data_IF_817957463613
#
_entry.id   IF_817957463613
#
_cell.length_a   1.000
_cell.length_b   1.000
_cell.length_c   1.000
_cell.angle_alpha   90.00
_cell.angle_beta   90.00
_cell.angle_gamma   90.00
#
_symmetry.space_group_name_H-M   'P 1'
#
loop_
_entity.id
_entity.type
_entity.pdbx_description
1 polymer ?
#
# COMPACT_ATOMS: atom_id res chain seq x y z
N UNK A 1 0.00 -10.65 2.23
CA UNK A 1 -0.26 -9.79 1.48
C UNK A 1 0.02 -10.02 0.46
N UNK A 2 -1.29 -9.56 -0.71
CA UNK A 2 -1.47 -9.47 -1.94
C UNK A 2 -1.16 -7.87 -2.50
N UNK A 3 -0.08 -7.31 -2.66
CA UNK A 3 0.32 -6.27 -3.17
C UNK A 3 -0.42 -6.08 -4.56
N UNK A 4 -1.42 -4.89 -4.79
CA UNK A 4 -1.54 -4.95 -5.98
C UNK A 4 -0.32 -4.70 -7.15
N UNK A 5 -0.77 -5.39 -7.96
CA UNK A 5 0.18 -5.49 -9.34
C UNK A 5 -0.44 -4.74 -10.57
N UNK A 6 0.85 -4.43 -11.15
CA UNK A 6 0.66 -3.70 -12.57
C UNK A 6 -0.30 -4.37 -13.00
N UNK A 7 -0.59 -5.72 -13.20
CA UNK A 7 -1.20 -6.71 -14.19
C UNK A 7 -2.82 -6.47 -13.44
N UNK A 8 -2.91 -6.04 -12.44
CA UNK A 8 -4.48 -6.15 -11.32
C UNK A 8 -5.12 -4.63 -11.89
N UNK A 9 -4.31 -3.74 -12.35
CA UNK A 9 -4.39 -2.34 -12.92
C UNK A 9 -4.58 -1.65 -14.27
N UNK A 10 -4.04 -2.79 -15.16
CA UNK A 10 -3.36 -2.25 -16.15
C UNK A 10 -4.64 -2.52 -17.46
N UNK A 11 -4.85 -1.57 -18.09
CA UNK A 11 -5.95 -1.93 -18.94
C UNK A 11 -5.10 -2.90 -20.09
N UNK A 12 -5.89 -4.56 -20.38
CA UNK A 12 -5.26 -5.20 -21.30
C UNK A 12 -5.88 -4.76 -22.67
N UNK A 13 -5.56 -5.44 -23.55
CA UNK A 13 -5.74 -5.13 -24.94
C UNK A 13 -5.52 -3.57 -25.64
N UNK A 14 -4.71 -3.42 -25.50
CA UNK A 14 -4.64 -1.80 -25.52
C UNK A 14 -4.09 -1.42 -27.65
N UNK A 15 -4.99 -0.67 -27.52
CA UNK A 15 -5.03 0.21 -28.79
C UNK A 15 -3.63 0.71 -28.77
N UNK A 16 -2.57 0.41 -30.34
CA UNK A 16 -1.45 0.75 -30.32
C UNK A 16 -1.39 1.06 -32.01
N UNK A 17 -0.21 2.11 -32.25
CA UNK A 17 -0.21 2.44 -33.72
C UNK A 17 1.95 1.79 -34.13
N UNK A 18 1.32 1.83 -35.44
CA UNK A 18 2.81 1.80 -35.95
C UNK A 18 3.93 3.38 -36.17
N UNK A 19 5.17 3.50 -36.16
CA UNK A 19 5.68 4.64 -36.36
C UNK A 19 5.53 5.22 -37.94
N UNK A 20 4.58 4.06 -38.48
CA UNK A 20 4.50 5.52 -40.15
C UNK A 20 2.56 5.38 -40.13
N UNK A 21 2.43 5.48 -38.76
CA UNK A 21 0.49 5.85 -39.07
C UNK A 21 0.84 7.58 -38.52
N UNK A 22 -0.39 7.49 -39.79
CA UNK A 22 -0.32 9.79 -39.86
C UNK A 22 -0.94 10.40 -39.23
N UNK A 23 -0.91 11.35 -38.75
CA UNK A 23 -0.75 12.34 -37.58
C UNK A 23 -2.92 12.16 -37.98
N UNK A 24 -3.39 11.87 -38.92
CA UNK A 24 -5.39 11.90 -38.75
C UNK A 24 -5.35 10.62 -38.36
N UNK A 25 -4.94 10.06 -38.58
CA UNK A 25 -5.57 8.15 -38.08
C UNK A 25 -5.23 8.42 -36.50
N UNK A 26 -4.18 8.72 -36.04
CA UNK A 26 -3.72 8.64 -34.66
C UNK A 26 -4.82 9.65 -33.96
N UNK A 27 -4.88 10.85 -34.25
CA UNK A 27 -5.81 11.90 -34.18
C UNK A 27 -7.20 11.29 -34.07
N UNK A 28 -7.58 10.22 -34.97
CA UNK A 28 -8.99 9.63 -34.98
C UNK A 28 -9.31 8.53 -33.96
N UNK A 29 -8.09 7.65 -34.11
CA UNK A 29 -7.95 6.19 -33.06
C UNK A 29 -8.50 7.00 -31.20
N UNK A 30 -7.41 8.24 -30.96
CA UNK A 30 -7.67 8.60 -29.56
C UNK A 30 -9.20 9.25 -29.55
N UNK A 31 -9.63 9.76 -30.48
CA UNK A 31 -11.03 10.17 -30.09
C UNK A 31 -11.98 9.08 -30.39
N UNK A 32 -12.06 8.11 -31.04
CA UNK A 32 -12.82 7.14 -31.20
C UNK A 32 -12.78 6.49 -30.11
N UNK A 33 -11.64 6.10 -29.82
CA UNK A 33 -11.31 5.47 -28.32
C UNK A 33 -11.55 5.97 -26.67
N UNK A 34 -11.70 7.04 -26.70
CA UNK A 34 -11.95 7.67 -25.93
C UNK A 34 -10.52 7.69 -25.22
N UNK A 35 -9.46 7.22 -26.15
CA UNK A 35 -8.03 7.10 -24.97
C UNK A 35 -6.89 8.39 -25.26
N UNK A 36 -6.04 8.97 -24.18
CA UNK A 36 -5.48 10.81 -24.65
C UNK A 36 -4.06 10.36 -25.10
N UNK A 37 -3.70 8.72 -25.31
CA UNK A 37 -2.67 8.10 -25.49
C UNK A 37 -2.46 7.19 -26.16
N UNK A 38 -1.84 6.70 -26.93
CA UNK A 38 -1.52 5.49 -27.62
C UNK A 38 0.42 5.01 -27.52
N UNK A 39 0.40 3.99 -27.60
CA UNK A 39 1.82 2.94 -27.74
C UNK A 39 2.27 3.64 -29.13
N UNK A 40 3.33 3.27 -29.38
CA UNK A 40 3.91 3.46 -30.45
C UNK A 40 4.44 1.94 -31.17
N UNK A 41 4.67 1.10 -31.79
CA UNK A 41 4.81 0.04 -31.79
C UNK A 41 5.65 -0.39 -32.81
N UNK A 42 6.84 -1.27 -33.10
CA UNK A 42 7.45 -1.77 -34.05
C UNK A 42 6.77 -3.18 -34.44
N UNK A 43 7.51 -3.24 -35.72
CA UNK A 43 6.71 -4.61 -36.81
C UNK A 43 6.61 -5.80 -35.82
N UNK A 44 7.40 -5.96 -34.33
CA UNK A 44 7.73 -7.24 -33.00
C UNK A 44 6.57 -7.05 -32.55
N UNK A 45 5.83 -5.98 -32.24
CA UNK A 45 4.81 -5.47 -31.13
C UNK A 45 5.67 -5.00 -30.06
N UNK A 46 6.83 -4.42 -29.80
CA UNK A 46 7.30 -4.15 -29.02
C UNK A 46 7.11 -2.40 -29.33
N UNK A 47 7.14 -1.63 -27.57
CA UNK A 47 6.89 -0.47 -27.81
C UNK A 47 8.09 0.35 -27.80
N UNK A 48 8.06 1.31 -28.74
CA UNK A 48 9.35 2.19 -28.78
C UNK A 48 9.14 3.56 -28.50
N UNK A 49 7.55 4.21 -28.56
CA UNK A 49 6.95 5.54 -27.79
C UNK A 49 5.54 5.41 -27.59
N UNK A 50 5.48 6.37 -27.23
CA UNK A 50 4.42 6.96 -26.58
C UNK A 50 3.95 8.09 -27.37
N UNK A 51 2.77 8.28 -28.39
CA UNK A 51 1.77 9.80 -28.77
C UNK A 51 0.86 9.98 -28.07
N UNK A 52 0.44 11.10 -27.74
CA UNK A 52 -0.19 11.72 -26.78
C UNK A 52 -0.93 12.68 -27.46
N UNK A 53 -2.57 13.07 -27.07
CA UNK A 53 -3.36 13.88 -27.31
C UNK A 53 -2.36 15.86 -27.27
N UNK A 54 -1.08 15.77 -26.14
CA UNK A 54 -0.33 17.16 -26.04
C UNK A 54 0.37 17.04 -27.08
N UNK A 55 0.82 16.03 -27.76
CA UNK A 55 2.25 15.77 -28.74
C UNK A 55 1.16 16.33 -30.07
N UNK A 56 0.31 16.06 -30.32
CA UNK A 56 -0.39 16.51 -31.74
C UNK A 56 -0.64 17.66 -31.71
N UNK A 57 -0.81 18.60 -30.33
CA UNK A 57 -1.65 19.61 -30.25
C UNK A 57 0.07 20.74 -30.54
N UNK A 58 1.04 20.19 -29.75
CA UNK A 58 2.31 20.88 -29.72
C UNK A 58 2.67 20.89 -31.28
N UNK A 59 2.66 19.57 -32.14
CA UNK A 59 3.34 19.60 -33.43
C UNK A 59 2.09 20.50 -34.50
N UNK A 60 0.97 20.54 -34.04
CA UNK A 60 -0.14 21.08 -35.28
C UNK A 60 0.51 22.75 -35.18
N UNK A 61 0.82 23.48 -34.07
CA UNK A 61 1.59 24.79 -34.06
C UNK A 61 2.80 25.13 -34.71
N UNK A 62 3.51 23.60 -35.41
CA UNK A 62 4.92 23.43 -36.08
C UNK A 62 4.76 23.19 -37.69
N UNK A 63 3.32 23.17 -38.19
CA UNK A 63 3.84 23.39 -39.33
C UNK A 63 3.80 21.89 -40.02
N UNK A 64 4.06 20.70 -39.46
CA UNK A 64 4.40 19.58 -40.18
C UNK A 64 3.42 18.46 -40.87
N UNK A 65 2.93 17.80 -41.72
CA UNK A 65 2.58 16.37 -41.65
C UNK A 65 3.46 15.75 -41.61
N UNK A 66 3.25 14.81 -39.76
CA UNK A 66 4.44 13.85 -39.32
C UNK A 66 3.79 13.06 -39.03
N UNK A 67 4.14 11.76 -39.18
CA UNK A 67 3.44 10.10 -38.75
C UNK A 67 3.83 10.41 -37.23
N UNK A 68 3.67 8.61 -36.55
CA UNK A 68 3.95 8.82 -35.46
C UNK A 68 5.19 8.53 -34.68
N UNK A 69 6.08 8.25 -35.58
CA UNK A 69 7.99 7.98 -35.56
C UNK A 69 8.49 9.77 -35.10
N UNK A 70 7.79 10.53 -35.67
CA UNK A 70 8.65 11.94 -35.42
C UNK A 70 7.68 12.58 -34.60
N UNK A 71 6.11 12.13 -34.17
CA UNK A 71 5.56 12.71 -32.94
C UNK A 71 5.63 12.01 -31.33
N UNK A 72 6.16 11.04 -31.41
CA UNK A 72 6.29 10.17 -30.34
C UNK A 72 7.23 10.81 -29.32
N UNK A 73 6.62 10.17 -28.35
CA UNK A 73 7.77 10.72 -26.69
C UNK A 73 8.75 9.55 -27.18
N UNK A 74 10.07 9.31 -26.87
CA UNK A 74 11.11 8.46 -27.01
C UNK A 74 12.32 8.49 -26.28
N UNK A 75 12.66 7.25 -25.87
CA UNK A 75 12.28 5.90 -26.02
C UNK A 75 10.87 5.61 -24.87
N UNK A 76 9.97 4.36 -25.17
CA UNK A 76 9.15 4.50 -24.40
C UNK A 76 9.38 3.76 -22.81
N UNK A 77 9.33 4.36 -21.39
CA UNK A 77 9.02 4.17 -20.75
C UNK A 77 8.10 2.90 -20.14
N UNK A 78 8.68 1.96 -19.66
CA UNK A 78 7.81 0.62 -19.81
C UNK A 78 7.78 0.39 -18.21
N UNK A 79 6.53 -1.06 -18.28
CA UNK A 79 6.39 -1.93 -16.99
C UNK A 79 6.27 -2.93 -17.38
N UNK A 80 6.42 -3.90 -16.22
CA UNK A 80 6.46 -5.73 -16.11
C UNK A 80 4.90 -5.72 -15.39
N UNK A 81 4.12 -6.63 -15.65
CA UNK A 81 2.67 -6.62 -15.03
C UNK A 81 2.63 -7.36 -14.03
N UNK A 82 4.02 -7.63 -13.23
CA UNK A 82 4.46 -8.49 -12.36
C UNK A 82 5.14 -6.72 -11.04
N UNK A 83 5.25 -5.53 -11.20
CA UNK A 83 5.36 -4.47 -10.59
C UNK A 83 4.52 -3.91 -9.72
N UNK A 84 5.44 -4.02 -8.57
CA UNK A 84 4.35 -3.24 -7.35
C UNK A 84 3.31 -2.09 -8.18
N UNK A 85 2.35 -1.51 -8.01
CA UNK A 85 1.84 -0.37 -8.33
C UNK A 85 2.25 1.00 -7.70
N UNK A 86 2.96 0.58 -6.68
CA UNK A 86 3.81 1.61 -5.96
C UNK A 86 5.03 2.09 -6.31
N UNK A 87 6.12 0.88 -7.23
CA UNK A 87 6.62 1.27 -7.80
C UNK A 87 6.74 1.92 -9.41
N UNK A 88 5.40 1.20 -9.64
CA UNK A 88 4.81 2.02 -11.43
C UNK A 88 4.60 3.63 -11.08
N UNK A 89 4.16 3.82 -10.26
CA UNK A 89 4.05 5.21 -9.76
C UNK A 89 5.47 6.40 -9.42
N UNK A 90 6.02 5.46 -8.89
CA UNK A 90 7.33 5.77 -8.94
C UNK A 90 7.97 6.47 -9.90
N UNK A 91 8.45 5.42 -11.06
CA UNK A 91 8.83 5.40 -12.45
C UNK A 91 7.95 6.71 -13.00
N UNK A 92 6.65 6.30 -13.05
CA UNK A 92 6.36 7.31 -13.56
C UNK A 92 6.91 8.70 -13.44
N UNK A 93 6.76 9.28 -11.85
CA UNK A 93 7.22 10.46 -11.34
C UNK A 93 8.54 10.84 -12.17
N UNK A 94 9.05 9.97 -11.54
CA UNK A 94 11.15 9.88 -11.64
C UNK A 94 10.89 10.38 -13.37
N UNK A 95 10.40 9.84 -14.24
CA UNK A 95 10.57 9.77 -15.78
C UNK A 95 9.62 10.94 -16.05
N UNK A 96 8.86 11.43 -15.52
CA UNK A 96 7.66 12.24 -15.65
C UNK A 96 6.50 11.88 -17.00
N UNK A 97 6.33 10.59 -16.74
CA UNK A 97 5.38 10.21 -17.88
C UNK A 97 4.19 9.83 -16.89
N UNK A 98 3.09 10.11 -17.84
CA UNK A 98 1.28 9.43 -17.51
C UNK A 98 0.92 8.32 -17.77
N UNK A 99 1.76 7.60 -18.16
CA UNK A 99 1.57 6.18 -18.81
C UNK A 99 2.69 5.39 -18.90
N UNK A 100 2.72 3.88 -18.86
CA UNK A 100 3.76 2.86 -18.80
C UNK A 100 2.85 2.08 -19.90
N UNK A 101 3.48 1.99 -20.86
CA UNK A 101 2.91 0.44 -22.07
C UNK A 101 3.62 -0.34 -20.88
N UNK A 102 2.73 -1.89 -20.86
CA UNK A 102 3.27 -2.81 -20.16
C UNK A 102 3.60 -4.35 -21.07
N UNK A 103 4.72 -4.58 -20.95
CA UNK A 103 5.41 -5.67 -21.83
C UNK A 103 5.53 -7.12 -21.15
N UNK A 104 5.43 -8.19 -22.00
CA UNK A 104 5.89 -9.29 -21.25
C UNK A 104 7.67 -9.87 -21.68
N UNK A 105 7.59 -11.04 -21.37
CA UNK A 105 9.12 -11.17 -20.78
C UNK A 105 9.62 -10.99 -22.80
N UNK A 106 8.77 -10.72 -23.26
CA UNK A 106 9.44 -11.07 -25.31
C UNK A 106 9.38 -9.79 -25.17
N UNK A 107 9.01 -8.81 -24.28
CA UNK A 107 9.01 -7.12 -24.46
C UNK A 107 8.03 -6.54 -25.73
N UNK A 108 6.86 -7.49 -25.49
CA UNK A 108 5.64 -7.17 -26.34
C UNK A 108 4.82 -6.21 -25.63
N UNK A 109 4.24 -5.62 -26.31
CA UNK A 109 3.20 -4.84 -25.69
C UNK A 109 1.79 -5.98 -25.47
N UNK A 110 1.50 -5.14 -24.18
CA UNK A 110 0.33 -6.76 -23.30
C UNK A 110 -0.72 -5.77 -22.32
N UNK A 111 -0.54 -4.46 -22.20
CA UNK A 111 -1.62 -3.61 -21.44
C UNK A 111 -0.59 -2.02 -21.83
N UNK A 112 -1.86 -1.19 -20.94
CA UNK A 112 -1.00 0.13 -20.67
C UNK A 112 -1.68 0.13 -19.40
N UNK A 113 -0.74 1.04 -18.33
CA UNK A 113 -0.80 1.71 -16.86
C UNK A 113 -0.77 3.06 -17.00
N UNK A 114 -1.76 3.87 -16.31
CA UNK A 114 -2.31 5.24 -16.56
C UNK A 114 -1.74 5.64 -15.32
N UNK A 115 -1.60 6.80 -14.88
CA UNK A 115 -1.95 7.35 -13.42
C UNK A 115 -3.18 7.70 -12.83
N UNK A 116 -4.53 7.71 -14.18
CA UNK A 116 -5.83 7.74 -13.61
C UNK A 116 -6.00 6.04 -13.15
N UNK A 117 -5.28 5.06 -13.35
CA UNK A 117 -5.54 3.77 -13.01
C UNK A 117 -4.59 3.70 -11.31
N UNK A 118 -3.84 3.61 -11.17
CA UNK A 118 -3.43 4.33 -10.16
C UNK A 118 -4.17 5.30 -9.30
N UNK A 119 -4.84 5.81 -9.44
CA UNK A 119 -5.83 6.76 -8.48
C UNK A 119 -6.85 6.12 -7.81
N UNK A 120 -7.62 5.02 -8.92
CA UNK A 120 -8.62 3.97 -8.80
C UNK A 120 -8.10 3.05 -7.41
N UNK A 121 -6.84 2.93 -7.27
CA UNK A 121 -6.51 2.20 -5.77
C UNK A 121 -6.73 2.81 -4.61
N UNK A 122 -7.23 4.61 -4.84
CA UNK A 122 -7.44 5.28 -3.48
C UNK A 122 -8.79 5.39 -3.29
N UNK A 123 -9.91 5.08 -4.66
CA UNK A 123 -11.04 4.51 -4.49
C UNK A 123 -11.99 3.23 -3.85
N UNK A 124 -11.29 2.04 -3.64
CA UNK A 124 -11.22 1.43 -2.93
C UNK A 124 -12.25 1.52 -1.70
N UNK A 125 -13.47 0.86 -1.42
CA UNK A 125 -14.54 0.89 -0.54
C UNK A 125 -13.56 1.05 0.84
N UNK A 126 -14.29 2.04 2.07
CA UNK A 126 -13.75 1.98 3.03
C UNK A 126 -14.27 0.26 4.28
N UNK A 127 -15.04 -0.27 3.59
CA UNK A 127 -15.31 -1.31 4.02
C UNK A 127 -14.25 -2.73 3.82
N UNK A 128 -13.78 -2.32 2.43
CA UNK A 128 -13.13 -3.54 2.11
C UNK A 128 -11.72 -3.37 2.62
N UNK A 129 -11.34 -1.79 3.01
CA UNK A 129 -10.06 -2.04 3.72
C UNK A 129 -10.51 -2.31 4.55
N UNK A 130 -11.58 -2.19 5.75
CA UNK A 130 -11.45 -2.20 7.49
C UNK A 130 -11.60 -3.79 7.50
N UNK A 131 -12.03 -4.66 5.93
CA UNK A 131 -11.94 -6.33 6.70
C UNK A 131 -10.69 -6.71 6.07
N UNK A 132 -10.07 -6.21 5.16
CA UNK A 132 -8.89 -6.70 5.04
C UNK A 132 -7.69 -6.45 6.26
N UNK A 133 -7.93 -5.23 6.77
CA UNK A 133 -7.16 -4.75 7.99
C UNK A 133 -7.58 -5.94 8.88
N UNK A 134 -8.51 -6.08 9.33
CA UNK A 134 -9.14 -6.65 10.78
C UNK A 134 -8.67 -8.15 10.37
N UNK A 135 -8.63 -9.25 8.69
CA UNK A 135 -8.25 -10.41 8.54
C UNK A 135 -7.08 -10.42 8.67
N UNK A 136 -6.06 -9.29 7.31
CA UNK A 136 -4.79 -10.12 7.34
C UNK A 136 -3.66 -9.19 8.34
N UNK A 137 -4.16 -8.12 8.98
CA UNK A 137 -3.01 -7.57 9.80
C UNK A 137 -3.22 -7.90 11.16
N UNK A 138 -4.80 -7.96 11.76
CA UNK A 138 -5.18 -8.27 13.10
C UNK A 138 -4.82 -9.78 13.57
N UNK A 139 -5.62 -10.25 12.63
CA UNK A 139 -5.95 -11.55 12.81
C UNK A 139 -4.91 -12.76 12.93
N UNK A 140 -4.40 -12.44 11.30
CA UNK A 140 -3.85 -13.33 10.26
C UNK A 140 -1.90 -13.22 10.80
N UNK A 141 -1.36 -11.39 10.74
CA UNK A 141 -0.15 -11.42 11.29
C UNK A 141 0.44 -11.38 12.33
N UNK A 142 -0.84 -10.05 13.57
CA UNK A 142 -0.13 -10.11 14.56
C UNK A 142 -0.80 -11.07 15.51
N UNK A 143 -1.82 -12.24 15.27
CA UNK A 143 -3.33 -12.93 15.73
C UNK A 143 -3.05 -12.20 17.12
N UNK A 144 -3.60 -10.61 16.45
CA UNK A 144 -4.83 -10.17 17.77
C UNK A 144 -6.21 -10.64 18.08
N UNK A 145 -6.36 -10.24 18.84
CA UNK A 145 -8.37 -10.54 18.94
C UNK A 145 -8.79 -9.57 17.99
N UNK A 146 -9.73 -9.65 17.14
CA UNK A 146 -10.25 -8.75 16.85
C UNK A 146 -11.32 -7.64 17.60
N UNK A 147 -11.42 -8.10 18.66
CA UNK A 147 -12.09 -7.72 19.71
C UNK A 147 -11.88 -6.54 20.60
N UNK A 148 -10.50 -6.99 20.50
CA UNK A 148 -9.49 -5.67 21.38
C UNK A 148 -8.88 -4.57 20.61
N UNK A 149 -9.36 -4.68 19.34
CA UNK A 149 -9.35 -3.69 18.48
C UNK A 149 -10.22 -3.15 17.60
N UNK A 150 -10.87 -1.87 18.00
CA UNK A 150 -11.57 -1.58 16.58
C UNK A 150 -10.86 -0.80 15.46
N UNK A 151 -11.46 -1.18 14.35
CA UNK A 151 -10.83 -0.53 12.67
C UNK A 151 -11.80 0.21 12.11
N UNK A 152 -11.85 1.59 12.39
CA UNK A 152 -12.60 2.34 11.38
C UNK A 152 -11.87 3.00 10.21
N UNK A 153 -12.77 2.97 9.07
CA UNK A 153 -11.94 3.67 7.67
C UNK A 153 -13.10 4.42 7.49
N UNK A 154 -12.17 5.83 7.13
CA UNK A 154 -13.48 6.89 6.42
C UNK A 154 -12.77 7.20 4.99
N UNK A 155 -13.41 7.28 4.07
CA UNK A 155 -12.38 7.88 2.85
C UNK A 155 -10.56 7.96 2.63
N UNK A 156 -10.56 6.28 3.12
CA UNK A 156 -8.97 5.73 3.06
C UNK A 156 -8.51 6.46 4.45
N UNK A 157 -8.59 6.99 5.26
CA UNK A 157 -8.37 7.10 7.04
C UNK A 157 -8.54 5.95 7.63
N UNK A 158 -7.66 5.42 8.20
CA UNK A 158 -7.60 4.20 9.01
C UNK A 158 -7.64 4.67 10.80
N UNK A 159 -8.69 5.27 11.39
CA UNK A 159 -8.59 5.41 12.51
C UNK A 159 -8.63 3.95 13.36
N UNK A 160 -7.79 3.49 14.39
CA UNK A 160 -7.23 2.27 15.37
C UNK A 160 -7.45 3.24 16.35
N UNK A 161 -8.18 2.29 17.27
CA UNK A 161 -8.49 2.10 19.08
C UNK A 161 -8.92 1.09 19.40
N UNK A 162 -8.63 0.89 20.88
CA UNK A 162 -8.51 -0.22 21.84
C UNK A 162 -7.05 -0.49 22.40
N UNK A 163 -6.86 -1.58 22.83
CA UNK A 163 -5.95 -1.73 23.99
C UNK A 163 -4.78 -2.67 23.11
N UNK A 164 -3.70 -2.56 23.32
CA UNK A 164 -2.65 -3.64 22.57
C UNK A 164 -1.53 -3.31 23.82
N UNK A 165 -1.19 -4.80 23.99
CA UNK A 165 -0.19 -5.45 25.02
C UNK A 165 1.21 -4.47 25.24
N UNK A 166 1.76 -4.24 23.77
CA UNK A 166 2.88 -3.95 23.02
C UNK A 166 3.15 -2.57 22.80
N UNK A 167 3.93 -2.01 23.05
CA UNK A 167 4.57 -0.58 22.17
C UNK A 167 4.92 -1.28 20.82
N UNK A 168 5.83 -1.60 21.38
CA UNK A 168 6.34 -2.72 19.44
C UNK A 168 5.47 -3.05 19.01
N UNK A 169 4.56 -3.88 19.31
CA UNK A 169 3.37 -4.15 18.15
C UNK A 169 2.49 -3.17 18.11
N UNK A 170 2.11 -1.71 18.39
CA UNK A 170 1.73 -0.86 17.62
C UNK A 170 2.35 -0.26 16.73
N UNK A 171 3.53 -0.18 16.91
CA UNK A 171 4.46 0.26 15.53
C UNK A 171 4.24 -1.03 14.36
N UNK A 172 4.48 -1.86 14.34
CA UNK A 172 4.48 -2.85 13.56
C UNK A 172 3.05 -2.74 12.86
N UNK A 173 1.73 -2.87 13.76
CA UNK A 173 0.07 -3.06 13.29
C UNK A 173 -0.19 -1.57 12.62
N UNK A 174 0.77 -0.06 13.59
CA UNK A 174 0.30 0.73 12.00
C UNK A 174 0.74 0.92 10.56
N UNK A 175 2.25 0.51 10.44
CA UNK A 175 3.09 -0.19 9.37
C UNK A 175 2.55 -0.50 8.64
N UNK A 176 2.41 -2.03 9.35
CA UNK A 176 0.97 -3.39 8.22
C UNK A 176 0.01 -2.57 8.30
N UNK A 177 -1.21 -1.61 7.95
CA UNK A 177 -1.91 -1.25 7.92
C UNK A 177 -1.84 0.19 6.96
N UNK A 178 -0.50 0.95 6.84
CA UNK A 178 0.14 1.26 6.02
C UNK A 178 0.39 1.09 4.66
N UNK A 179 0.89 -0.19 4.84
CA UNK A 179 0.79 -0.70 3.36
C UNK A 179 -0.21 -1.52 2.84
N UNK A 180 -1.81 -1.71 3.63
CA UNK A 180 -2.90 -1.39 2.57
C UNK A 180 -3.24 -0.99 1.79
N UNK A 181 -3.55 -1.28 0.34
CA UNK A 181 -4.09 -0.89 -0.78
C UNK A 181 -5.42 -0.11 -0.28
N UNK A 182 -4.83 1.55 -1.02
CA UNK A 182 -6.39 2.07 -0.51
C UNK A 182 -6.11 3.40 0.92
N UNK A 183 -5.32 2.58 1.90
CA UNK A 183 -5.10 3.94 2.97
C UNK A 183 -4.41 4.95 2.59
N UNK A 184 -5.11 5.84 3.00
CA UNK A 184 -4.17 7.38 2.90
C UNK A 184 -3.37 7.71 4.15
N UNK A 185 -4.07 7.73 5.14
CA UNK A 185 -3.26 7.37 6.76
C UNK A 185 -4.14 6.69 7.39
N UNK A 186 -3.32 6.66 8.76
CA UNK A 186 -3.54 5.91 10.10
C UNK A 186 -3.16 6.56 11.10
N UNK A 187 -4.64 6.75 11.74
CA UNK A 187 -4.59 7.21 13.30
C UNK A 187 -4.71 6.37 14.40
N UNK A 188 -3.41 6.66 14.63
CA UNK A 188 -3.77 6.12 15.81
C UNK A 188 -4.39 6.48 17.58
N UNK A 189 -5.07 5.22 17.79
CA UNK A 189 -5.76 6.39 19.16
C UNK A 189 -5.84 4.73 20.52
N UNK A 190 -4.76 3.77 20.17
CA UNK A 190 -4.50 2.87 21.35
C UNK A 190 -3.83 3.42 22.13
N UNK A 191 -4.82 2.21 23.33
CA UNK A 191 -4.01 2.65 24.58
C UNK A 191 -3.19 1.51 24.87
N UNK A 192 -2.34 1.55 25.72
CA UNK A 192 -1.45 0.59 26.16
C UNK A 192 -2.15 -0.08 27.27
N UNK A 193 -2.34 -1.21 27.47
CA UNK A 193 -2.30 -1.91 28.80
C UNK A 193 -0.87 -1.92 29.66
N UNK A 194 -0.95 -1.61 30.65
CA UNK A 194 -0.01 -1.81 31.41
C UNK A 194 0.18 -3.56 32.07
N UNK A 195 1.72 -3.44 31.98
CA UNK A 195 1.58 -5.01 32.42
C UNK A 195 0.87 -5.23 33.27
N UNK A 196 0.20 -6.29 33.19
CA UNK A 196 -0.34 -7.00 34.66
C UNK A 196 0.53 -7.97 35.33
N UNK A 197 0.74 -7.22 36.24
CA UNK A 197 1.32 -7.55 37.60
C UNK A 197 0.37 -8.54 38.33
N UNK A 198 0.22 -9.53 38.19
CA UNK A 198 -0.62 -10.25 38.57
C UNK A 198 0.38 -11.46 38.12
N UNK A 199 1.54 -12.13 38.74
CA UNK A 199 2.18 -13.28 39.49
C UNK A 199 3.16 -13.33 40.15
N UNK A 200 2.72 -12.14 41.73
CA UNK A 200 3.17 -12.73 42.54
C UNK A 200 2.58 -12.13 43.97
N UNK A 201 1.63 -13.36 44.49
CA UNK A 201 1.01 -13.30 45.11
C UNK A 201 0.60 -14.69 45.59
N UNK A 202 1.41 -15.75 45.86
CA UNK A 202 1.04 -16.89 46.30
C UNK A 202 2.20 -17.77 47.11
N UNK A 203 2.82 -17.07 47.91
CA UNK A 203 3.19 -17.70 48.90
C UNK A 203 3.06 -17.27 50.57
N UNK A 204 1.65 -18.09 51.09
CA UNK A 204 1.07 -17.91 52.38
C UNK A 204 2.54 -18.04 53.65
N UNK A 205 2.65 -17.49 54.54
CA UNK A 205 3.42 -18.16 55.43
C UNK A 205 2.85 -19.00 56.19
N UNK A 206 3.77 -19.73 56.34
CA UNK A 206 3.15 -21.06 57.23
C UNK A 206 3.73 -20.96 58.53
N UNK A 207 2.39 -20.92 59.40
CA UNK A 207 2.33 -20.98 60.69
C UNK A 207 2.59 -21.82 61.00
N UNK A 208 3.98 -22.18 61.84
CA UNK A 208 4.10 -23.19 63.01
C UNK A 208 3.54 -22.85 64.09
N UNK A 209 2.82 -23.67 64.53
CA UNK A 209 2.29 -23.41 66.15
C UNK A 209 3.32 -23.43 67.20
N UNK A 210 2.95 -22.86 68.42
CA UNK A 210 2.89 -23.58 69.41
C UNK A 210 4.40 -24.10 70.23
N UNK A 211 4.34 -23.78 71.35
CA UNK A 211 4.99 -24.11 72.59
C UNK A 211 5.40 -23.97 73.44
N UNK A 212 5.37 -22.95 74.64
CA UNK A 212 4.45 -23.55 75.74
C UNK A 212 5.97 -22.87 76.98
N UNK A 213 5.60 -22.56 78.11
CA UNK A 213 5.91 -22.85 79.44
C UNK A 213 7.42 -22.16 79.77
N UNK A 214 7.26 -21.26 80.91
CA UNK A 214 7.41 -21.36 82.07
C UNK A 214 8.56 -20.97 82.81
N UNK A 215 8.96 -20.31 83.56
CA UNK A 215 9.19 -20.22 85.06
C UNK A 215 10.50 -18.71 84.96
N UNK A 216 9.69 -17.47 85.23
CA UNK A 216 9.70 -17.05 86.77
C UNK A 216 11.05 -16.47 87.32
N UNK A 217 11.15 -16.11 87.95
CA UNK A 217 11.87 -14.84 89.00
C UNK A 217 13.21 -14.09 89.03
N UNK A 218 12.66 -13.37 89.61
CA UNK A 218 13.55 -12.88 90.83
C UNK A 218 14.93 -11.67 90.47
N UNK A 219 14.09 -10.24 90.98
CA UNK A 219 15.41 -9.55 91.81
C UNK A 219 16.12 -9.26 91.17
N UNK A 220 15.88 -7.78 91.17
CA UNK A 220 16.26 -6.83 92.15
C UNK A 220 17.72 -6.49 91.95
N UNK A 221 17.53 -4.78 92.50
CA UNK A 221 18.69 -3.83 93.01
C UNK A 221 19.79 -3.27 91.94
N UNK A 222 20.15 -2.51 91.88
CA UNK A 222 20.66 -1.33 92.59
C UNK A 222 21.34 -0.74 91.58
N UNK A 223 21.09 1.17 91.65
CA UNK A 223 22.08 1.96 91.67
C UNK A 223 23.57 2.35 91.11
N UNK A 224 23.53 3.33 90.43
CA UNK A 224 23.51 4.76 90.80
C UNK A 224 23.12 5.61 90.10
#
# INVERSE_FOLDING_TARGET
MGHLTVADLMTPSVISVQRGTTFKEIARLLSESDVTAVPVVDDRGRPVGVVSEADLLRNRSAGGAQDAGALMSHPAVTAEPGWNVVHAARVMEEQRVKRLPVIDYEGCLVGVLSRSDLVQVFLRRDRAIQEEILEEVVTRTLRLSPSSLNVEVSEGLVTLSGTVQSHDTVAVLLRLCQSVDGVVDVVDRLSHGAPSEDVRSGLAPVTAGEEEEASAHASQEKRS
#
